data_IF_231639308569
#
_entry.id   IF_231639308569
#
_cell.length_a   1.000
_cell.length_b   1.000
_cell.length_c   1.000
_cell.angle_alpha   90.00
_cell.angle_beta   90.00
_cell.angle_gamma   90.00
#
_symmetry.space_group_name_H-M   'P 1'
#
loop_
_entity.id
_entity.type
_entity.pdbx_description
1 polymer ?
#
# COMPACT_ATOMS: atom_id res chain seq x y z
N UNK A 1 -14.98 3.49 60.11
CA UNK A 1 -15.48 2.32 61.22
C UNK A 1 -15.21 0.93 60.62
N UNK A 2 -13.93 0.23 61.19
CA UNK A 2 -14.47 -1.02 61.59
C UNK A 2 -15.40 -1.85 61.37
N UNK A 3 -14.99 -3.14 60.97
CA UNK A 3 -14.39 -4.42 61.99
C UNK A 3 -14.33 -5.42 61.55
N UNK A 4 -13.19 -5.92 61.17
CA UNK A 4 -12.48 -7.47 62.17
C UNK A 4 -13.52 -8.44 62.47
N UNK A 5 -12.55 -9.94 62.03
CA UNK A 5 -13.21 -10.83 62.69
C UNK A 5 -12.58 -12.23 61.71
N UNK A 6 -11.47 -12.71 61.21
CA UNK A 6 -10.86 -13.36 61.92
C UNK A 6 -11.36 -15.11 62.61
N UNK A 7 -10.42 -15.86 62.15
CA UNK A 7 -10.13 -17.47 62.62
C UNK A 7 -11.27 -18.94 62.25
N UNK A 8 -10.87 -19.44 61.69
CA UNK A 8 -9.32 -20.72 61.70
C UNK A 8 -9.68 -21.87 61.37
N UNK A 9 -9.02 -22.64 61.07
CA UNK A 9 -9.19 -24.10 61.09
C UNK A 9 -8.58 -24.97 60.06
N UNK A 10 -7.42 -25.59 60.84
CA UNK A 10 -6.34 -26.15 60.19
C UNK A 10 -7.44 -27.49 59.96
N UNK A 11 -6.54 -28.67 59.22
CA UNK A 11 -6.56 -30.02 59.08
C UNK A 11 -5.44 -30.75 57.97
N UNK A 12 -4.40 -31.34 58.56
CA UNK A 12 -3.47 -32.27 58.12
C UNK A 12 -4.03 -33.57 57.95
N UNK A 13 -3.77 -34.19 56.60
CA UNK A 13 -3.35 -35.34 56.48
C UNK A 13 -2.45 -35.21 55.04
N UNK A 14 -1.07 -35.93 54.81
CA UNK A 14 -0.47 -36.88 54.81
C UNK A 14 -0.58 -37.24 53.45
N UNK A 15 0.41 -37.67 52.65
CA UNK A 15 0.80 -39.00 51.93
C UNK A 15 1.29 -38.92 50.32
N UNK A 16 1.88 -39.52 50.13
CA UNK A 16 2.52 -40.30 49.03
C UNK A 16 3.04 -39.45 47.33
N UNK A 17 3.77 -39.39 47.46
CA UNK A 17 4.73 -39.97 46.06
C UNK A 17 4.21 -39.93 44.50
N UNK A 18 4.66 -39.43 43.56
CA UNK A 18 4.16 -39.82 41.84
C UNK A 18 4.97 -38.72 41.43
N UNK A 19 6.29 -39.08 40.95
CA UNK A 19 7.00 -38.39 39.73
C UNK A 19 6.35 -38.29 38.94
N UNK A 20 6.96 -37.06 38.08
CA UNK A 20 7.55 -37.36 36.43
C UNK A 20 6.67 -35.75 35.55
N UNK A 21 6.99 -34.85 35.29
CA UNK A 21 6.60 -34.49 33.86
C UNK A 21 6.07 -32.95 33.77
N UNK A 22 7.72 -32.43 33.41
CA UNK A 22 7.75 -31.08 32.87
C UNK A 22 6.64 -30.82 31.84
N UNK A 23 5.82 -29.95 31.36
CA UNK A 23 5.53 -29.85 30.55
C UNK A 23 5.74 -27.81 30.38
N UNK A 24 6.41 -28.26 29.38
CA UNK A 24 6.86 -26.79 28.79
C UNK A 24 5.90 -26.83 27.55
N UNK A 25 5.45 -25.23 28.60
CA UNK A 25 4.39 -24.28 27.26
C UNK A 25 5.36 -23.75 25.97
N UNK A 26 5.72 -24.02 25.05
CA UNK A 26 6.44 -23.79 24.60
C UNK A 26 5.26 -23.13 23.13
N UNK A 27 5.35 -21.52 22.95
CA UNK A 27 4.14 -21.42 22.00
C UNK A 27 4.79 -21.83 20.85
N UNK A 28 3.93 -22.42 20.25
CA UNK A 28 3.81 -22.80 18.77
C UNK A 28 3.79 -21.60 17.81
N UNK A 29 5.40 -21.37 17.18
CA UNK A 29 5.45 -21.39 16.32
C UNK A 29 5.03 -21.36 14.85
N UNK A 30 4.38 -20.78 14.27
CA UNK A 30 3.62 -22.15 13.13
C UNK A 30 4.83 -21.64 11.87
N UNK A 31 5.87 -22.55 12.19
CA UNK A 31 6.66 -22.66 11.06
C UNK A 31 6.16 -24.11 10.41
N UNK A 32 5.35 -23.60 9.02
CA UNK A 32 5.05 -24.22 8.23
C UNK A 32 6.49 -25.08 7.60
N UNK A 33 5.94 -26.72 7.87
CA UNK A 33 7.49 -27.17 7.66
C UNK A 33 6.68 -27.20 6.07
N UNK A 34 7.76 -27.33 5.12
CA UNK A 34 8.18 -27.39 4.02
C UNK A 34 7.84 -29.14 3.87
N UNK A 35 6.52 -29.44 3.92
CA UNK A 35 6.71 -31.30 3.37
C UNK A 35 6.67 -30.73 2.11
N UNK A 36 8.02 -31.39 1.77
CA UNK A 36 8.71 -31.42 -0.10
C UNK A 36 7.81 -33.11 -0.15
N UNK A 37 6.33 -32.75 -0.68
CA UNK A 37 5.32 -33.76 -1.49
C UNK A 37 4.47 -32.87 -2.00
N UNK A 38 3.54 -33.71 -3.51
CA UNK A 38 2.49 -33.22 -4.48
C UNK A 38 1.66 -32.64 -3.53
N UNK A 39 1.39 -32.11 -2.52
CA UNK A 39 -0.02 -31.38 -1.72
C UNK A 39 -0.27 -30.61 -1.03
N UNK A 40 1.08 -29.79 -1.35
CA UNK A 40 1.23 -28.20 -0.81
C UNK A 40 0.51 -27.32 -1.88
N UNK A 41 -0.81 -27.05 -1.11
CA UNK A 41 -1.77 -26.02 -1.97
C UNK A 41 -1.88 -24.47 -0.85
N UNK A 42 -2.09 -23.57 -2.16
CA UNK A 42 -2.23 -22.12 -1.34
C UNK A 42 -2.86 -21.64 -2.46
N UNK A 43 -3.92 -20.59 -1.60
CA UNK A 43 -4.83 -19.48 -2.10
C UNK A 43 -4.17 -18.10 -1.33
N UNK A 44 -4.00 -17.63 -2.18
CA UNK A 44 -3.54 -16.07 -2.22
C UNK A 44 -3.97 -14.80 -2.72
N UNK A 45 -3.91 -13.71 -2.02
CA UNK A 45 -4.71 -12.70 -1.99
C UNK A 45 -3.61 -11.45 -2.44
N UNK A 46 -4.52 -10.80 -3.99
CA UNK A 46 -3.65 -10.05 -4.55
C UNK A 46 -4.67 -8.35 -3.92
N UNK A 47 -4.50 -7.20 -3.31
CA UNK A 47 -5.17 -6.18 -3.79
C UNK A 47 -4.57 -4.90 -4.64
N UNK A 48 -5.68 -3.86 -4.96
CA UNK A 48 -4.98 -2.43 -5.13
C UNK A 48 -6.13 -1.77 -5.10
N UNK A 49 -6.29 -0.35 -5.60
CA UNK A 49 -7.24 0.84 -5.71
C UNK A 49 -7.64 0.69 -7.02
N UNK A 50 -7.04 0.49 -7.97
CA UNK A 50 -7.37 0.73 -9.58
C UNK A 50 -8.47 -0.41 -9.83
N UNK A 51 -9.26 0.03 -10.89
CA UNK A 51 -10.13 -0.91 -12.10
C UNK A 51 -9.01 -1.68 -12.90
N UNK A 52 -9.77 -2.58 -12.92
CA UNK A 52 -9.26 -4.36 -13.23
C UNK A 52 -8.89 -3.97 -14.54
N UNK A 53 -9.53 -3.26 -15.67
CA UNK A 53 -8.97 -2.66 -16.94
C UNK A 53 -7.66 -1.68 -17.01
N UNK A 54 -7.35 -1.08 -15.64
CA UNK A 54 -5.67 -0.21 -15.74
C UNK A 54 -5.17 -1.13 -15.84
N UNK A 55 -3.86 -0.41 -16.48
CA UNK A 55 -2.37 -1.14 -16.29
C UNK A 55 -2.05 -2.00 -14.96
N UNK A 56 -2.27 -1.56 -13.93
CA UNK A 56 -2.36 -2.20 -12.68
C UNK A 56 -3.03 -3.43 -12.35
N UNK A 57 -4.09 -3.30 -12.34
CA UNK A 57 -5.09 -4.15 -12.54
C UNK A 57 -4.67 -5.40 -13.52
N UNK A 58 -4.14 -5.19 -14.96
CA UNK A 58 -4.07 -6.06 -16.06
C UNK A 58 -2.24 -6.60 -15.24
N UNK A 59 -1.61 -6.01 -14.93
CA UNK A 59 -0.67 -6.66 -14.57
C UNK A 59 -0.78 -7.45 -13.43
N UNK A 60 -1.45 -7.16 -12.13
CA UNK A 60 -2.44 -8.28 -11.46
C UNK A 60 -2.59 -9.40 -11.60
N UNK A 61 -3.60 -9.37 -13.01
CA UNK A 61 -4.28 -10.55 -13.45
C UNK A 61 -2.99 -11.48 -13.73
N UNK A 62 -2.01 -11.17 -14.56
CA UNK A 62 -0.47 -11.35 -15.04
C UNK A 62 0.48 -12.22 -14.52
N UNK A 63 0.16 -11.45 -12.90
CA UNK A 63 1.34 -11.65 -11.94
C UNK A 63 0.53 -13.07 -11.52
N UNK A 64 -0.79 -12.90 -11.29
CA UNK A 64 -1.55 -14.58 -10.82
C UNK A 64 -2.05 -15.52 -11.62
N UNK A 65 -1.84 -15.44 -13.13
CA UNK A 65 -1.45 -16.41 -14.48
C UNK A 65 -0.04 -16.59 -14.41
N UNK A 66 0.84 -16.14 -13.92
CA UNK A 66 2.53 -16.62 -14.28
C UNK A 66 2.88 -17.43 -12.91
N UNK A 67 1.95 -17.20 -11.62
CA UNK A 67 2.01 -17.68 -10.42
C UNK A 67 1.47 -19.13 -10.39
N UNK A 68 0.59 -18.98 -10.98
CA UNK A 68 -0.18 -20.26 -11.32
C UNK A 68 0.00 -21.24 -12.14
N UNK A 69 0.91 -20.53 -13.30
CA UNK A 69 1.58 -21.66 -14.11
C UNK A 69 3.11 -22.12 -13.77
N UNK A 70 3.41 -21.29 -13.01
CA UNK A 70 4.95 -21.58 -12.54
C UNK A 70 4.87 -22.42 -11.40
N UNK A 71 3.62 -22.85 -10.89
CA UNK A 71 3.66 -23.60 -9.55
C UNK A 71 2.51 -24.86 -10.42
N UNK A 72 2.41 -24.77 -11.32
CA UNK A 72 1.73 -25.79 -12.05
C UNK A 72 0.07 -25.79 -10.91
N UNK A 73 -0.78 -25.01 -11.24
CA UNK A 73 -1.60 -24.82 -9.89
C UNK A 73 -1.44 -25.00 -8.72
N UNK A 74 -0.34 -25.26 -8.06
CA UNK A 74 -0.56 -25.28 -6.82
C UNK A 74 -0.58 -24.01 -5.72
N UNK A 75 -0.06 -23.04 -6.79
CA UNK A 75 -0.31 -21.41 -5.67
C UNK A 75 -1.39 -20.81 -6.70
N UNK A 76 -2.34 -20.14 -6.45
CA UNK A 76 -3.19 -19.24 -7.23
C UNK A 76 -3.38 -17.89 -6.32
N UNK A 77 -3.45 -16.89 -7.15
CA UNK A 77 -3.84 -15.45 -6.76
C UNK A 77 -5.15 -15.03 -6.75
N UNK A 78 -5.40 -14.71 -5.78
CA UNK A 78 -6.83 -13.98 -6.20
C UNK A 78 -6.89 -12.32 -6.00
N UNK A 79 -7.34 -12.10 -7.38
CA UNK A 79 -7.16 -10.45 -7.91
C UNK A 79 -8.27 -9.67 -7.06
N UNK A 80 -8.26 -8.68 -6.06
CA UNK A 80 -9.16 -7.67 -5.42
C UNK A 80 -8.78 -6.56 -5.81
N UNK A 81 -9.09 -5.69 -6.97
CA UNK A 81 -9.23 -4.51 -7.44
C UNK A 81 -10.32 -3.25 -7.48
N UNK A 82 -10.29 -2.20 -7.43
CA UNK A 82 -11.07 -1.15 -7.42
C UNK A 82 -11.62 -0.88 -5.87
N UNK A 83 -10.53 -1.10 -5.05
CA UNK A 83 -10.28 -0.73 -3.13
C UNK A 83 -11.41 -1.97 -2.59
N UNK A 84 -12.05 -3.01 -3.53
CA UNK A 84 -12.80 -4.18 -2.36
C UNK A 84 -12.49 -4.46 -1.19
N UNK A 85 -11.09 -4.40 -0.99
CA UNK A 85 -10.09 -4.69 0.26
C UNK A 85 -9.88 -3.40 1.09
N UNK A 86 -10.53 -2.45 0.69
CA UNK A 86 -10.07 -1.16 1.46
C UNK A 86 -9.28 -0.22 0.29
N UNK A 87 -8.78 0.74 1.26
CA UNK A 87 -8.35 1.80 0.53
C UNK A 87 -6.52 1.55 0.47
N UNK A 88 -5.80 2.71 0.55
CA UNK A 88 -4.14 2.30 0.60
C UNK A 88 -4.01 2.14 1.40
N UNK A 89 -3.86 2.48 2.81
CA UNK A 89 -3.61 2.24 3.66
C UNK A 89 -4.50 0.78 4.72
N UNK A 90 -5.40 0.61 4.22
CA UNK A 90 -6.51 -0.23 4.54
C UNK A 90 -5.61 -1.58 4.12
N UNK A 91 -5.33 -1.50 2.97
CA UNK A 91 -4.59 -2.86 2.08
C UNK A 91 -3.46 -2.74 2.76
N UNK A 92 -2.22 -1.85 2.39
CA UNK A 92 -0.93 -2.13 2.98
C UNK A 92 -0.79 -2.71 4.56
N UNK A 93 -2.00 -2.02 5.30
CA UNK A 93 -1.96 -2.44 6.97
C UNK A 93 -2.62 -4.06 7.04
N UNK A 94 -3.40 -4.48 6.25
CA UNK A 94 -3.76 -5.82 5.92
C UNK A 94 -2.73 -6.71 5.28
N UNK A 95 -1.57 -6.22 4.41
CA UNK A 95 -0.54 -6.90 4.21
C UNK A 95 0.75 -7.02 5.24
N UNK A 96 0.87 -5.73 6.36
CA UNK A 96 1.71 -5.80 7.41
C UNK A 96 1.12 -7.14 8.18
N UNK A 97 0.17 -7.30 8.29
CA UNK A 97 -0.78 -8.15 9.51
C UNK A 97 -0.84 -9.68 9.00
N UNK A 98 -0.09 -9.80 7.44
CA UNK A 98 -1.11 -11.00 6.74
C UNK A 98 -2.01 -11.60 6.29
N UNK A 99 -2.88 -10.41 6.70
CA UNK A 99 -4.43 -10.79 6.13
C UNK A 99 -4.62 -10.39 4.42
N UNK A 100 -3.40 -9.90 3.82
CA UNK A 100 -3.64 -10.00 2.66
C UNK A 100 -2.25 -10.27 2.36
N UNK A 101 -2.39 -11.03 1.02
CA UNK A 101 -0.39 -11.94 1.12
C UNK A 101 0.06 -10.69 -0.12
N UNK A 102 -0.68 -9.99 -1.45
CA UNK A 102 0.05 -9.15 -1.72
C UNK A 102 -0.67 -7.43 -1.86
N UNK A 103 0.16 -6.33 -2.07
CA UNK A 103 -0.60 -5.35 -2.74
C UNK A 103 0.30 -4.59 -3.85
N UNK A 104 -0.48 -3.98 -4.85
CA UNK A 104 0.04 -2.84 -5.89
C UNK A 104 -0.44 -1.73 -5.31
N UNK A 105 0.81 -1.05 -4.82
CA UNK A 105 0.19 0.57 -4.10
C UNK A 105 1.88 1.42 -4.25
N UNK A 106 1.68 2.63 -4.01
CA UNK A 106 2.64 3.45 -4.44
C UNK A 106 3.85 3.49 -2.94
N UNK A 107 4.57 4.30 -3.02
CA UNK A 107 5.65 4.36 -1.97
C UNK A 107 4.95 5.01 -0.44
N UNK A 108 3.85 6.10 -0.72
CA UNK A 108 3.81 6.43 0.17
C UNK A 108 3.12 6.16 1.82
N UNK A 109 2.42 5.20 1.54
CA UNK A 109 2.54 4.31 2.84
C UNK A 109 3.39 3.43 3.74
N UNK A 110 4.18 2.77 2.74
CA UNK A 110 5.64 2.24 3.42
C UNK A 110 6.24 3.28 4.19
N UNK A 111 6.11 4.34 3.16
CA UNK A 111 7.49 5.32 3.58
C UNK A 111 7.06 6.21 5.28
N UNK A 112 5.85 5.91 5.43
CA UNK A 112 5.46 6.34 6.86
C UNK A 112 6.18 5.64 7.71
N UNK A 113 6.84 4.46 7.68
CA UNK A 113 7.27 3.61 8.79
C UNK A 113 8.74 3.60 8.35
N UNK A 114 9.18 3.52 7.16
CA UNK A 114 10.51 3.40 6.24
C UNK A 114 10.67 4.72 5.10
N UNK A 115 11.48 5.63 6.11
CA UNK A 115 10.93 7.02 5.40
C UNK A 115 11.72 7.39 3.97
N UNK A 116 12.69 6.53 4.03
CA UNK A 116 13.72 6.76 3.03
C UNK A 116 13.23 5.78 1.53
N UNK A 117 11.91 5.10 1.67
CA UNK A 117 11.50 4.53 0.53
C UNK A 117 10.69 5.76 -0.46
N UNK A 118 9.99 6.85 -0.02
CA UNK A 118 9.95 8.00 -0.04
C UNK A 118 10.19 8.52 -1.13
N UNK A 119 11.59 8.53 -1.03
CA UNK A 119 12.70 9.06 -1.81
C UNK A 119 11.97 9.03 -3.61
N UNK A 120 11.63 8.20 -4.12
CA UNK A 120 11.12 7.68 -5.06
C UNK A 120 9.83 8.34 -5.70
N UNK A 121 8.81 8.88 -4.67
CA UNK A 121 8.12 9.72 -4.86
C UNK A 121 8.39 11.16 -5.20
N UNK A 122 9.64 11.31 -5.10
CA UNK A 122 10.23 12.54 -5.20
C UNK A 122 9.83 13.91 -6.16
N UNK A 123 9.47 14.91 -6.41
CA UNK A 123 9.15 15.46 -7.58
C UNK A 123 10.81 15.86 -8.40
N UNK A 124 9.99 15.53 -9.72
CA UNK A 124 11.22 15.81 -10.54
C UNK A 124 12.51 14.75 -10.41
N UNK A 125 12.30 13.61 -9.37
CA UNK A 125 13.55 12.58 -9.03
C UNK A 125 13.90 12.17 -10.41
N UNK A 126 13.31 11.75 -11.15
CA UNK A 126 14.10 11.21 -12.86
C UNK A 126 13.51 11.77 -14.27
N UNK A 127 14.20 12.45 -15.09
CA UNK A 127 13.80 13.14 -16.21
C UNK A 127 13.20 12.64 -17.53
N UNK A 128 12.88 10.99 -17.54
CA UNK A 128 12.15 10.30 -18.11
C UNK A 128 11.53 9.23 -17.63
N UNK A 129 10.76 7.97 -18.67
CA UNK A 129 10.36 6.94 -17.83
C UNK A 129 11.39 6.16 -17.88
N UNK A 130 12.38 5.81 -18.87
CA UNK A 130 13.43 5.17 -18.89
C UNK A 130 14.50 5.51 -17.86
N UNK A 131 14.58 6.76 -17.19
CA UNK A 131 15.67 7.00 -15.89
C UNK A 131 14.38 6.42 -14.95
N UNK A 132 13.65 6.48 -14.86
CA UNK A 132 13.05 5.80 -13.37
C UNK A 132 12.94 4.50 -13.70
N UNK A 133 12.93 3.82 -14.56
CA UNK A 133 12.57 2.38 -15.12
C UNK A 133 14.39 2.01 -14.42
N UNK A 134 15.57 2.46 -14.71
CA UNK A 134 16.88 2.09 -14.30
C UNK A 134 16.86 2.52 -12.76
N UNK A 135 16.34 3.53 -11.94
CA UNK A 135 16.05 3.41 -11.14
C UNK A 135 15.61 2.86 -9.93
N UNK A 136 14.37 2.08 -10.34
CA UNK A 136 13.57 1.22 -10.14
C UNK A 136 14.53 -0.45 -9.92
N UNK A 137 15.17 -0.39 -11.00
CA UNK A 137 15.52 -2.08 -10.73
C UNK A 137 16.97 -1.52 -10.74
N UNK A 138 17.08 -0.89 -9.88
CA UNK A 138 18.80 -0.55 -9.01
C UNK A 138 18.75 -1.30 -7.93
N UNK A 139 20.19 -1.75 -7.62
CA UNK A 139 20.43 -2.02 -6.43
C UNK A 139 20.35 -1.46 -4.83
N UNK A 140 19.88 -0.47 -5.01
CA UNK A 140 19.61 0.81 -4.00
C UNK A 140 18.28 0.65 -3.80
N UNK A 141 17.08 0.26 -4.94
CA UNK A 141 16.20 0.06 -4.62
C UNK A 141 15.66 -1.08 -3.92
N UNK A 142 16.25 -1.85 -4.73
CA UNK A 142 16.19 -3.31 -4.06
C UNK A 142 16.96 -3.91 -2.55
N UNK A 143 18.11 -2.95 -2.05
CA UNK A 143 18.44 -3.03 -0.65
C UNK A 143 17.33 -2.23 0.14
N UNK A 144 16.62 -1.02 -0.38
CA UNK A 144 15.32 -0.43 0.44
C UNK A 144 14.34 -1.47 0.50
N UNK A 145 14.35 -1.81 -0.35
CA UNK A 145 12.88 -3.42 -0.36
C UNK A 145 13.36 -4.52 0.83
N UNK A 146 14.77 -4.71 1.27
CA UNK A 146 15.40 -5.51 1.73
C UNK A 146 15.01 -5.42 3.25
N UNK A 147 15.87 -4.16 3.58
CA UNK A 147 15.36 -3.06 4.80
C UNK A 147 13.99 -2.98 5.36
N UNK A 148 12.81 -2.42 4.83
CA UNK A 148 11.62 -2.48 4.60
C UNK A 148 11.19 -3.88 5.37
N UNK A 149 11.98 -4.57 5.22
CA UNK A 149 11.14 -5.81 6.32
C UNK A 149 11.20 -5.89 8.19
N UNK A 150 12.68 -5.23 8.15
CA UNK A 150 13.12 -4.43 9.07
C UNK A 150 12.01 -3.50 10.28
N UNK A 151 11.25 -2.82 9.22
CA UNK A 151 10.67 -1.90 9.66
C UNK A 151 9.09 -1.71 9.56
N UNK A 152 8.88 -3.13 9.17
CA UNK A 152 7.83 -3.39 8.62
C UNK A 152 7.24 -5.20 8.75
N UNK A 153 5.66 -5.40 8.59
CA UNK A 153 5.09 -6.92 8.15
C UNK A 153 5.15 -7.10 6.33
N UNK A 154 6.26 -5.79 5.75
CA UNK A 154 5.78 -6.38 4.38
C UNK A 154 7.31 -6.06 4.02
N UNK A 155 7.43 -6.66 2.30
CA UNK A 155 8.23 -6.22 1.51
C UNK A 155 8.08 -5.92 -0.08
N UNK A 156 9.08 -5.23 -0.08
CA UNK A 156 8.54 -4.46 -2.06
C UNK A 156 9.40 -6.32 -2.64
N UNK A 157 8.77 -6.28 -3.58
CA UNK A 157 9.31 -7.47 -4.26
C UNK A 157 9.35 -7.30 -5.54
N UNK A 158 9.28 -6.22 -6.48
CA UNK A 158 9.49 -5.42 -7.60
C UNK A 158 8.31 -4.00 -7.58
N UNK A 159 9.34 -3.08 -8.54
CA UNK A 159 8.68 -1.82 -8.60
C UNK A 159 8.76 -1.62 -9.99
N UNK A 160 7.53 -0.89 -11.08
CA UNK A 160 7.50 -0.20 -12.03
C UNK A 160 6.50 1.08 -12.57
N UNK A 161 6.81 1.61 -13.63
CA UNK A 161 6.66 2.87 -14.02
C UNK A 161 5.11 2.36 -14.08
N UNK A 162 4.55 3.32 -13.22
CA UNK A 162 2.88 4.01 -12.78
C UNK A 162 2.26 5.16 -13.95
N UNK A 163 3.51 6.26 -14.14
CA UNK A 163 3.15 7.00 -14.86
C UNK A 163 3.29 8.83 -15.07
N UNK A 164 3.78 9.77 -15.53
CA UNK A 164 3.97 11.02 -15.27
C UNK A 164 2.47 11.74 -15.23
N UNK A 165 2.89 12.40 -13.68
CA UNK A 165 1.74 12.98 -13.40
C UNK A 165 1.12 14.21 -13.80
N UNK A 166 0.22 14.48 -13.81
CA UNK A 166 -0.45 15.67 -14.40
C UNK A 166 -1.46 16.21 -13.56
N UNK A 167 -1.73 17.52 -13.53
CA UNK A 167 -2.58 18.44 -13.26
C UNK A 167 -3.75 18.49 -13.91
N UNK A 168 -5.22 18.18 -13.39
CA UNK A 168 -6.55 18.85 -13.87
C UNK A 168 -7.30 19.22 -13.19
N UNK A 169 -7.65 20.20 -13.32
CA UNK A 169 -8.87 21.28 -13.01
C UNK A 169 -10.16 21.44 -14.12
N UNK A 170 -11.18 22.43 -12.69
CA UNK A 170 -12.61 22.20 -13.82
C UNK A 170 -12.78 23.50 -14.30
N UNK A 171 -12.57 24.46 -13.53
CA UNK A 171 -13.08 25.81 -14.05
C UNK A 171 -11.73 27.07 -13.90
N UNK A 172 -10.52 26.23 -13.96
CA UNK A 172 -9.51 27.45 -14.23
C UNK A 172 -8.17 26.37 -14.98
N UNK A 173 -7.93 26.92 -16.01
CA UNK A 173 -6.84 26.78 -16.79
C UNK A 173 -4.98 27.10 -15.68
N UNK A 174 -4.58 26.38 -15.36
CA UNK A 174 -3.24 26.89 -14.89
C UNK A 174 -2.44 26.73 -16.16
N UNK A 175 -1.97 27.96 -15.89
CA UNK A 175 -0.65 28.25 -17.06
C UNK A 175 0.76 28.32 -16.51
N UNK A 176 0.77 29.26 -15.28
CA UNK A 176 1.88 29.22 -14.38
C UNK A 176 1.66 28.99 -12.63
N UNK A 177 2.92 29.11 -12.23
CA UNK A 177 2.79 28.49 -10.55
C UNK A 177 1.37 29.39 -9.53
N UNK A 178 1.12 30.70 -10.48
CA UNK A 178 0.60 31.70 -9.56
C UNK A 178 -0.85 31.47 -9.90
N UNK A 179 -1.30 30.75 -10.78
CA UNK A 179 -2.74 29.97 -11.13
C UNK A 179 -2.91 28.98 -9.55
N UNK A 180 -2.17 28.46 -9.76
CA UNK A 180 -2.48 27.70 -8.38
C UNK A 180 -2.90 28.18 -7.30
N UNK A 181 -2.65 29.07 -7.13
CA UNK A 181 -2.91 29.98 -5.97
C UNK A 181 -4.24 29.84 -5.28
N UNK A 182 -5.21 29.46 -4.41
CA UNK A 182 -6.21 28.89 -3.81
C UNK A 182 -7.26 27.62 -4.43
N UNK A 183 -6.47 27.78 -5.15
CA UNK A 183 -7.18 25.90 -5.49
C UNK A 183 -7.00 25.29 -4.88
N UNK A 184 -7.88 24.35 -4.45
CA UNK A 184 -7.90 23.12 -3.72
C UNK A 184 -7.81 21.93 -4.46
N UNK A 185 -7.01 21.63 -4.17
CA UNK A 185 -6.10 19.79 -5.23
C UNK A 185 -6.26 19.11 -4.40
N UNK A 186 -6.84 17.70 -4.94
CA UNK A 186 -7.05 16.90 -4.21
C UNK A 186 -5.62 16.31 -4.29
N UNK A 187 -4.74 15.72 -3.18
CA UNK A 187 -3.66 14.78 -2.99
C UNK A 187 -3.52 13.21 -2.42
N UNK A 188 -3.05 12.35 -2.54
CA UNK A 188 -3.02 11.09 -1.16
C UNK A 188 -2.81 11.65 -0.35
N UNK A 189 -2.86 10.89 1.22
CA UNK A 189 -2.78 11.33 2.19
C UNK A 189 -0.78 10.62 2.16
N UNK A 190 -0.12 11.88 2.29
CA UNK A 190 1.46 11.43 1.92
C UNK A 190 2.11 12.80 2.21
N UNK A 191 2.98 13.01 2.90
CA UNK A 191 3.17 14.49 3.21
C UNK A 191 4.21 14.73 1.80
N UNK A 192 4.74 13.79 0.77
CA UNK A 192 6.06 14.46 -0.24
C UNK A 192 4.81 14.84 -1.13
N UNK A 193 3.76 14.37 -1.47
CA UNK A 193 2.50 15.05 -2.28
C UNK A 193 2.00 16.42 -1.93
N UNK A 194 1.93 16.60 -0.66
CA UNK A 194 1.21 17.49 0.11
C UNK A 194 2.24 19.14 -0.03
N UNK A 195 3.50 18.77 0.44
CA UNK A 195 4.31 19.39 0.16
C UNK A 195 4.84 20.01 -1.00
N UNK A 196 4.56 18.78 -1.75
CA UNK A 196 4.92 19.01 -3.36
C UNK A 196 3.89 20.38 -4.01
N UNK A 197 2.32 19.95 -3.93
CA UNK A 197 1.61 20.30 -4.27
C UNK A 197 1.52 22.31 -3.88
N UNK A 198 1.60 22.00 -2.37
CA UNK A 198 1.78 22.94 -1.71
C UNK A 198 3.30 24.31 -2.28
N UNK A 199 4.23 23.19 -2.27
CA UNK A 199 5.13 24.14 -3.05
C UNK A 199 5.07 24.85 -4.00
N UNK A 200 3.91 24.21 -5.25
CA UNK A 200 3.22 24.32 -6.85
C UNK A 200 2.22 25.88 -6.43
N UNK A 201 1.96 26.48 -5.02
CA UNK A 201 0.90 27.27 -4.62
C UNK A 201 -0.40 26.72 -4.46
N UNK A 202 -0.60 25.71 -4.88
CA UNK A 202 -2.37 25.26 -4.10
C UNK A 202 -2.25 24.92 -2.67
N UNK A 203 -3.72 24.70 -2.52
CA UNK A 203 -4.20 24.09 -1.20
C UNK A 203 -4.43 22.90 -1.31
N UNK A 204 -3.25 21.91 -0.69
CA UNK A 204 -3.02 20.29 -0.94
C UNK A 204 -4.39 19.54 -0.22
N UNK A 205 -5.13 19.15 -0.61
CA UNK A 205 -6.37 18.40 0.27
C UNK A 205 -6.30 16.37 -0.04
N UNK A 206 -5.40 16.30 1.18
CA UNK A 206 -5.24 15.13 1.27
C UNK A 206 -6.93 14.19 1.43
N UNK A 207 -6.88 12.91 0.35
CA UNK A 207 -8.44 12.34 0.57
C UNK A 207 -7.87 11.10 0.10
N UNK A 208 -8.43 9.92 0.49
CA UNK A 208 -8.41 8.70 -0.32
C UNK A 208 -9.01 8.66 -1.56
N UNK A 209 -8.42 8.00 -2.67
CA UNK A 209 -8.88 7.80 -4.12
C UNK A 209 -10.04 7.40 -3.92
N UNK A 210 -11.07 6.60 -3.72
CA UNK A 210 -12.17 6.18 -3.87
C UNK A 210 -13.38 7.78 -3.65
N UNK A 211 -12.51 8.66 -3.27
CA UNK A 211 -13.60 9.62 -3.25
C UNK A 211 -13.62 11.19 -3.84
N UNK A 212 -12.56 10.40 -4.66
CA UNK A 212 -11.85 11.67 -5.92
C UNK A 212 -12.69 12.00 -6.49
N UNK A 213 -13.17 11.10 -7.47
CA UNK A 213 -14.74 11.31 -8.58
C UNK A 213 -16.01 12.30 -8.31
N UNK A 214 -16.29 11.92 -7.18
CA UNK A 214 -17.29 12.18 -6.30
C UNK A 214 -17.23 13.72 -6.26
N UNK A 215 -16.21 14.62 -4.78
CA UNK A 215 -15.60 15.38 -4.41
C UNK A 215 -15.12 16.46 -5.29
N UNK A 216 -15.00 16.19 -6.69
CA UNK A 216 -14.42 17.04 -8.47
C UNK A 216 -16.15 16.99 -8.43
N UNK A 217 -16.87 16.24 -8.95
CA UNK A 217 -18.18 16.23 -9.32
C UNK A 217 -18.91 16.92 -8.29
N UNK A 218 -18.70 17.67 -7.19
CA UNK A 218 -19.41 18.18 -6.11
C UNK A 218 -18.80 19.46 -5.53
N UNK A 219 -17.72 19.34 -6.68
CA UNK A 219 -17.12 21.04 -6.30
C UNK A 219 -16.18 21.37 -5.06
N UNK A 220 -16.52 20.19 -4.20
CA UNK A 220 -15.50 20.06 -2.78
C UNK A 220 -13.77 20.30 -3.18
N UNK A 221 -13.82 20.18 -4.34
CA UNK A 221 -12.07 20.03 -4.79
C UNK A 221 -11.96 20.47 -5.94
N UNK A 222 -10.97 21.46 -6.73
CA UNK A 222 -10.95 21.89 -7.50
C UNK A 222 -10.39 21.65 -8.90
N UNK A 223 -9.44 20.47 -8.20
CA UNK A 223 -8.90 19.71 -9.46
C UNK A 223 -7.90 18.26 -8.55
N UNK A 224 -7.43 17.17 -9.15
CA UNK A 224 -6.66 16.53 -8.89
C UNK A 224 -5.30 16.16 -9.82
N UNK A 225 -4.26 15.46 -9.48
CA UNK A 225 -3.37 15.07 -10.15
C UNK A 225 -2.66 13.44 -10.24
N UNK A 226 -3.41 13.00 -11.23
CA UNK A 226 -2.62 11.93 -11.17
C UNK A 226 -1.70 11.30 -13.12
N UNK A 227 -1.43 9.91 -13.44
CA UNK A 227 -1.16 9.70 -14.61
C UNK A 227 -2.53 9.84 -15.07
N UNK A 228 -1.93 9.81 -17.09
CA UNK A 228 -3.34 9.57 -17.92
C UNK A 228 -4.22 8.54 -17.77
N UNK A 229 -3.48 7.32 -17.35
CA UNK A 229 -3.98 5.88 -17.48
C UNK A 229 -5.05 6.06 -15.95
N UNK A 230 -4.37 6.89 -15.05
CA UNK A 230 -5.80 6.91 -13.98
C UNK A 230 -6.68 7.68 -14.35
N UNK A 231 -6.59 9.12 -14.47
CA UNK A 231 -7.80 9.42 -15.10
C UNK A 231 -8.85 9.39 -16.08
N UNK A 232 -8.08 8.73 -16.73
CA UNK A 232 -8.48 7.71 -18.15
C UNK A 232 -10.01 6.72 -17.35
N UNK A 233 -9.16 5.60 -16.41
CA UNK A 233 -10.04 4.52 -16.05
C UNK A 233 -10.94 5.00 -14.95
N UNK A 234 -10.52 6.25 -14.43
CA UNK A 234 -11.21 6.99 -13.62
C UNK A 234 -12.94 7.97 -13.73
N UNK A 235 -12.62 7.87 -14.84
CA UNK A 235 -13.17 9.28 -15.87
C UNK A 235 -12.98 10.21 -15.13
N UNK A 236 -12.31 10.82 -14.86
CA UNK A 236 -11.96 12.31 -14.28
C UNK A 236 -12.31 13.36 -15.51
N UNK A 237 -12.06 12.44 -16.64
CA UNK A 237 -12.51 13.73 -18.18
C UNK A 237 -13.59 14.08 -17.83
N UNK A 238 -14.64 13.37 -17.02
CA UNK A 238 -16.54 13.72 -17.12
C UNK A 238 -16.56 14.97 -16.36
N UNK A 239 -15.99 15.29 -15.21
CA UNK A 239 -15.70 16.68 -14.11
C UNK A 239 -14.49 17.44 -13.88
N UNK A 240 -13.63 17.41 -15.35
CA UNK A 240 -12.47 18.22 -15.34
C UNK A 240 -12.86 18.80 -16.33
N UNK A 241 -11.94 20.05 -16.48
CA UNK A 241 -11.79 20.91 -18.54
C UNK A 241 -10.74 20.40 -18.74
N UNK A 242 -9.68 20.61 -17.94
CA UNK A 242 -8.42 21.08 -18.26
C UNK A 242 -7.54 20.13 -17.83
N UNK A 243 -6.60 19.66 -18.76
CA UNK A 243 -5.70 19.21 -18.41
C UNK A 243 -4.12 19.29 -18.36
N UNK A 244 -3.18 19.76 -17.32
CA UNK A 244 -2.05 20.76 -17.51
C UNK A 244 -0.93 19.60 -17.20
N UNK A 245 0.08 19.38 -17.99
CA UNK A 245 1.03 18.82 -18.04
C UNK A 245 2.41 18.91 -17.46
N UNK A 246 1.90 19.21 -16.13
CA UNK A 246 3.02 19.56 -14.89
C UNK A 246 3.90 18.42 -15.24
N UNK A 247 4.01 17.10 -15.00
CA UNK A 247 4.59 15.78 -15.30
C UNK A 247 5.69 16.20 -13.45
N UNK A 248 5.32 16.40 -12.92
CA UNK A 248 5.90 16.86 -11.61
C UNK A 248 6.60 16.02 -10.54
N UNK A 249 5.72 14.88 -10.78
CA UNK A 249 6.56 13.62 -10.34
C UNK A 249 6.02 12.14 -11.10
N UNK A 250 7.33 11.66 -11.70
CA UNK A 250 6.98 10.32 -12.48
C UNK A 250 6.86 9.19 -11.22
N UNK A 251 5.46 9.10 -11.27
CA UNK A 251 4.77 7.88 -10.53
C UNK A 251 5.32 6.16 -10.68
N UNK A 252 5.50 5.96 -9.67
CA UNK A 252 6.11 4.51 -9.74
C UNK A 252 4.93 3.78 -8.58
N UNK A 253 4.70 2.31 -8.96
CA UNK A 253 4.46 1.47 -7.75
C UNK A 253 4.88 0.78 -7.53
N UNK A 254 5.15 0.14 -6.49
CA UNK A 254 5.92 -1.61 -6.15
C UNK A 254 4.55 -2.51 -5.42
N UNK A 255 4.98 -3.99 -6.27
CA UNK A 255 4.58 -5.66 -5.55
C UNK A 255 4.85 -5.37 -4.32
N UNK A 256 4.14 -5.24 -3.14
CA UNK A 256 4.57 -5.95 -1.56
C UNK A 256 3.97 -7.26 -1.66
N UNK A 257 5.02 -7.69 -0.96
CA UNK A 257 4.56 -9.18 -0.12
C UNK A 257 4.37 -8.91 1.22
N UNK A 258 3.44 -10.09 2.37
CA UNK A 258 3.77 -9.35 3.37
C UNK A 258 4.68 -10.86 3.43
N UNK A 259 5.38 -10.58 5.01
CA UNK A 259 6.45 -11.53 5.98
C UNK A 259 5.98 -12.41 6.27
N UNK A 260 4.61 -12.34 7.30
CA UNK A 260 3.53 -12.97 8.04
C UNK A 260 3.71 -14.39 7.20
#
# INVERSE_FOLDING_TARGET
>A
LMGCGAAGGAGKNSGSSGAGGAGNSGGAANTAAVNSGDDYHAELKLAHIMPIDHPNGLGAEEFARLVKEKTDGHVTVSVFPASQLGNEKEIFDAVEIGSIDFAIIGFGEPAKKYQDIGILDAPYIAGDREHLVRILNSDVVYSMFDEMEGHMGAKGIGAFYYGARYLTTKDKLVSDPEDMKGLNIRVPDQKLYIDTLTAMGAVATPMAFSEVFLSLQQGVIDGQENPLATIAANKFDQVQHYLIKTEHIMGANALYASTK
#
